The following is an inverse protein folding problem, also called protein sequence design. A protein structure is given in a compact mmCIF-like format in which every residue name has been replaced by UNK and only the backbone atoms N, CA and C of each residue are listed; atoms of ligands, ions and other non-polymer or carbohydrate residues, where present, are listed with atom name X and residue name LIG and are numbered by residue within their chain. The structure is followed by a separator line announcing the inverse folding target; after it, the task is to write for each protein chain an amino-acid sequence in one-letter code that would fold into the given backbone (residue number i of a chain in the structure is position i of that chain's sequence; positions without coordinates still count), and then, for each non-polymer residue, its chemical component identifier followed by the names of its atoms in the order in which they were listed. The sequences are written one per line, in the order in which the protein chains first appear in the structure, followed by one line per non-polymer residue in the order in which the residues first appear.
data_IF_430446278744
#
_entry.id   IF_430446278744
#
_cell.length_a   1.000
_cell.length_b   1.000
_cell.length_c   1.000
_cell.angle_alpha   90.00
_cell.angle_beta   90.00
_cell.angle_gamma   90.00
#
_symmetry.space_group_name_H-M   'P 1'
#
loop_
_entity.id
_entity.type
_entity.pdbx_description
1 polymer ?
#
# COMPACT_ATOMS: atom_id res chain seq x y z
N UNK A 1 -2.94 -9.87 -4.31
CA UNK A 1 -2.84 -8.41 -3.26
C UNK A 1 -1.93 -8.98 -2.14
N UNK A 2 -0.91 -8.43 -1.82
CA UNK A 2 -0.31 -8.75 -0.85
C UNK A 2 -0.70 -8.57 0.69
N UNK A 3 -1.71 -8.21 1.00
CA UNK A 3 -2.48 -8.13 2.17
C UNK A 3 -2.09 -7.21 3.37
N UNK A 4 -1.56 -5.91 2.65
CA UNK A 4 -0.94 -5.22 3.43
C UNK A 4 -2.11 -3.83 3.41
N UNK A 5 -2.34 -3.53 4.43
CA UNK A 5 -2.85 -2.24 5.19
C UNK A 5 -1.73 -1.20 4.95
N UNK A 6 -2.66 0.36 3.91
CA UNK A 6 -1.57 0.93 3.56
C UNK A 6 -1.87 2.30 3.82
N UNK A 7 -0.78 3.73 4.76
CA UNK A 7 -1.13 4.73 4.70
C UNK A 7 -0.97 5.51 3.49
N UNK A 8 -1.44 6.67 3.24
CA UNK A 8 -0.38 7.71 2.54
C UNK A 8 0.41 8.20 2.46
N UNK A 9 1.29 8.36 2.10
CA UNK A 9 2.33 9.42 2.02
C UNK A 9 2.92 10.35 0.74
N UNK A 10 3.21 11.61 1.05
CA UNK A 10 3.30 12.06 -0.42
C UNK A 10 4.86 11.82 -0.69
N UNK A 11 5.62 12.01 -1.37
CA UNK A 11 6.78 11.98 -2.11
C UNK A 11 7.87 12.71 -1.05
N UNK A 12 7.43 14.06 -1.04
CA UNK A 12 8.07 15.25 -0.02
C UNK A 12 8.36 14.37 1.54
N UNK A 13 7.16 13.64 1.99
CA UNK A 13 6.99 13.09 3.36
C UNK A 13 7.73 11.82 3.69
N UNK A 14 8.32 11.48 2.29
CA UNK A 14 8.75 9.94 2.48
C UNK A 14 10.54 9.97 2.45
N UNK A 15 11.27 9.71 2.79
CA UNK A 15 12.66 8.97 2.77
C UNK A 15 12.78 7.80 3.27
N UNK A 16 13.77 7.29 2.39
CA UNK A 16 15.01 6.06 2.21
C UNK A 16 16.13 6.22 3.31
N UNK A 17 16.08 5.72 4.74
CA UNK A 17 17.18 6.42 4.93
C UNK A 17 18.10 5.35 4.93
N UNK A 18 18.00 4.25 4.71
CA UNK A 18 19.00 2.64 4.64
C UNK A 18 18.23 1.90 3.70
N UNK A 19 19.22 0.72 2.83
CA UNK A 19 18.81 -0.47 2.59
C UNK A 19 18.18 -0.17 1.07
N UNK A 20 18.14 1.23 0.49
CA UNK A 20 17.56 1.10 -0.28
C UNK A 20 18.43 -0.10 -1.84
N UNK A 21 19.47 -0.28 -1.62
CA UNK A 21 19.72 -1.15 -2.63
C UNK A 21 19.40 -2.68 -2.37
N UNK A 22 18.67 -2.77 -1.06
CA UNK A 22 18.56 -3.81 -0.82
C UNK A 22 16.68 -4.00 -1.41
N UNK A 23 15.67 -3.08 -1.84
CA UNK A 23 14.84 -3.42 -2.89
C UNK A 23 14.98 -3.60 -3.72
N UNK A 24 14.08 -3.92 -4.42
CA UNK A 24 13.35 -4.77 -5.44
C UNK A 24 12.50 -3.66 -6.16
N UNK A 25 11.94 -3.80 -7.00
CA UNK A 25 10.85 -2.95 -7.68
C UNK A 25 10.03 -4.32 -8.63
N UNK A 26 8.68 -4.40 -8.18
CA UNK A 26 7.76 -5.02 -9.08
C UNK A 26 6.55 -4.07 -9.96
N UNK A 27 6.97 -4.22 -11.13
CA UNK A 27 6.03 -3.64 -11.78
C UNK A 27 5.09 -4.52 -12.88
N UNK A 28 3.84 -4.13 -12.81
CA UNK A 28 2.98 -4.81 -14.23
C UNK A 28 2.00 -4.31 -14.46
N UNK A 29 0.79 -4.49 -15.56
CA UNK A 29 -0.07 -4.03 -16.39
C UNK A 29 0.50 -2.69 -17.11
N UNK A 30 0.12 -1.86 -16.55
CA UNK A 30 0.46 0.35 -17.55
C UNK A 30 1.94 0.14 -16.69
N UNK A 31 2.54 -0.63 -15.79
CA UNK A 31 3.86 -0.43 -15.04
C UNK A 31 3.59 0.89 -14.34
N UNK A 32 2.97 1.72 -14.36
CA UNK A 32 2.97 2.96 -13.52
C UNK A 32 3.30 2.97 -12.15
N UNK A 33 2.13 2.02 -11.64
CA UNK A 33 2.97 1.55 -9.73
C UNK A 33 4.27 0.92 -9.80
N UNK A 34 4.72 1.35 -9.01
CA UNK A 34 5.62 0.93 -8.70
C UNK A 34 5.96 -0.08 -7.31
N UNK A 35 6.18 -1.34 -6.68
CA UNK A 35 6.23 -1.64 -5.72
C UNK A 35 7.20 -2.76 -5.41
N UNK A 36 8.26 -1.68 -4.35
CA UNK A 36 9.03 -1.55 -3.66
C UNK A 36 8.98 -2.89 -2.36
N UNK A 37 9.94 -3.76 -1.95
CA UNK A 37 9.89 -4.54 -1.52
C UNK A 37 11.22 -5.48 -1.27
N UNK A 38 11.57 -5.85 0.01
CA UNK A 38 13.04 -5.97 0.52
C UNK A 38 12.94 -7.47 -0.36
N UNK A 39 14.42 -7.39 -0.91
CA UNK A 39 14.64 -8.72 -1.63
C UNK A 39 15.17 -9.97 -0.94
N UNK A 40 15.78 -9.56 0.25
CA UNK A 40 16.01 -10.74 1.26
C UNK A 40 14.98 -11.37 2.31
N UNK A 41 14.18 -9.84 2.80
CA UNK A 41 13.15 -10.64 3.71
C UNK A 41 11.45 -10.76 2.85
N UNK A 42 11.39 -10.25 1.55
CA UNK A 42 10.49 -10.56 0.85
C UNK A 42 9.13 -9.36 1.57
N UNK A 43 9.33 -8.29 2.59
CA UNK A 43 8.53 -7.57 3.09
C UNK A 43 8.48 -6.39 2.39
N UNK A 44 6.82 -6.08 1.60
CA UNK A 44 6.66 -5.04 1.17
C UNK A 44 6.54 -3.88 1.92
N UNK A 45 7.60 -2.99 1.55
CA UNK A 45 7.43 -1.52 2.74
C UNK A 45 6.64 -0.48 1.76
N UNK A 46 6.53 -0.13 0.58
CA UNK A 46 5.85 0.69 -0.31
C UNK A 46 5.89 0.73 -1.77
N UNK A 47 4.95 1.76 -1.77
CA UNK A 47 4.79 1.74 -3.41
C UNK A 47 4.38 2.95 -4.07
N UNK A 48 4.91 3.39 -5.13
CA UNK A 48 4.09 4.32 -6.21
C UNK A 48 3.09 3.86 -6.51
N UNK A 49 1.60 4.90 -5.98
CA UNK A 49 0.35 4.70 -6.74
C UNK A 49 0.21 4.61 -7.94
N UNK A 50 -0.26 3.93 -9.01
CA UNK A 50 -0.94 3.63 -10.37
C UNK A 50 -2.22 4.96 -10.13
N UNK A 51 -3.04 5.46 -9.00
CA UNK A 51 -4.06 6.45 -9.13
C UNK A 51 -3.82 7.88 -8.98
N UNK A 52 -2.18 8.09 -8.46
CA UNK A 52 -1.87 9.57 -8.08
C UNK A 52 0.24 8.79 -8.25
N UNK A 53 0.64 9.27 -9.16
CA UNK A 53 2.18 9.09 -9.25
C UNK A 53 2.62 9.76 -7.97
N UNK A 54 2.22 10.91 -7.47
CA UNK A 54 2.93 11.69 -6.39
C UNK A 54 2.56 11.25 -4.83
N UNK A 55 1.83 10.26 -5.02
CA UNK A 55 1.89 9.63 -3.63
C UNK A 55 1.92 8.59 -3.50
N UNK A 56 2.38 7.68 -2.29
CA UNK A 56 2.93 6.83 -2.01
C UNK A 56 1.64 5.89 -1.58
N UNK A 57 1.63 4.47 -1.23
CA UNK A 57 1.04 3.98 -0.51
C UNK A 57 2.17 2.45 0.72
N UNK A 58 2.22 3.42 2.16
CA UNK A 58 3.24 2.94 2.90
C UNK A 58 2.77 1.82 3.94
N UNK A 59 3.61 0.54 4.05
CA UNK A 59 2.50 -1.02 4.91
C UNK A 59 3.04 -0.46 6.43
N UNK A 60 1.44 -0.41 7.15
CA UNK A 60 1.79 0.15 8.14
C UNK A 60 2.51 -0.46 9.32
N UNK A 61 2.39 -1.79 9.06
CA UNK A 61 3.22 -3.30 9.21
C UNK A 61 4.60 -2.81 9.12
N UNK A 62 5.00 -1.67 8.78
CA UNK A 62 6.75 -1.02 8.59
C UNK A 62 6.58 -0.15 9.82
N UNK A 63 5.70 0.32 10.41
CA UNK A 63 6.03 1.94 10.73
C UNK A 63 6.37 1.30 12.39
N UNK A 64 7.30 2.14 13.21
CA UNK A 64 7.24 1.77 14.24
C UNK A 64 6.23 1.47 15.56
N UNK A 65 6.10 0.73 16.46
CA UNK A 65 5.10 0.48 16.84
C UNK A 65 3.73 0.75 16.51
N UNK A 66 3.19 0.58 15.21
CA UNK A 66 1.85 0.45 14.65
C UNK A 66 2.02 -1.39 14.23
N UNK A 67 0.76 -1.90 14.91
CA UNK A 67 0.19 -3.13 14.11
C UNK A 67 -1.11 -2.99 12.77
N UNK A 68 -1.04 -3.87 12.37
CA UNK A 68 -2.15 -3.77 11.51
C UNK A 68 -3.66 -4.22 12.25
N UNK A 69 -3.32 -4.78 13.45
CA UNK A 69 -4.28 -5.30 14.29
C UNK A 69 -4.92 -3.70 15.00
N UNK A 70 -4.13 -2.25 15.01
CA UNK A 70 -4.64 -1.27 15.85
C UNK A 70 -5.82 -0.76 15.48
N UNK A 71 -6.26 -1.05 13.69
CA UNK A 71 -7.56 -0.83 13.19
C UNK A 71 -8.34 -1.43 13.39
N UNK A 72 -9.72 -0.59 14.18
CA UNK A 72 -10.82 -1.81 14.24
C UNK A 72 -11.57 -1.58 13.18
N UNK A 73 -11.44 -1.10 11.79
CA UNK A 73 -11.76 -1.00 11.03
C UNK A 73 -10.95 -0.84 10.05
N UNK A 74 -11.10 -1.56 8.68
CA UNK A 74 -10.06 -1.27 7.41
C UNK A 74 -11.20 -1.39 6.40
N UNK A 75 -11.28 -0.27 5.49
CA UNK A 75 -12.00 -0.29 4.03
C UNK A 75 -11.49 -1.36 3.45
N UNK A 76 -11.92 -2.62 2.69
CA UNK A 76 -11.27 -3.05 1.59
C UNK A 76 -11.89 -2.52 -0.10
N UNK A 77 -11.00 -2.27 -0.73
CA UNK A 77 -11.02 -2.24 -2.27
C UNK A 77 -11.24 -3.78 -3.18
N UNK A 78 -11.98 -3.95 -4.35
CA UNK A 78 -12.40 -4.55 -4.98
C UNK A 78 -11.28 -5.34 -5.60
N UNK A 79 -9.97 -4.61 -5.90
CA UNK A 79 -8.62 -4.83 -6.63
C UNK A 79 -9.17 -5.45 -7.99
N UNK A 80 -10.05 -5.76 -8.22
CA UNK A 80 -10.39 -5.29 -9.71
C UNK A 80 -10.54 -4.21 -10.99
N UNK A 81 -11.29 -2.93 -10.19
CA UNK A 81 -11.38 -1.80 -10.60
C UNK A 81 -10.44 -0.97 -10.54
N UNK A 82 -9.99 -0.62 -11.25
CA UNK A 82 -8.91 0.25 -10.90
C UNK A 82 -9.52 1.91 -11.08
N UNK A 83 -9.46 3.30 -9.98
CA UNK A 83 -10.05 4.47 -10.59
C UNK A 83 -9.48 4.90 -11.52
N UNK A 84 -8.04 4.79 -11.79
CA UNK A 84 -8.06 5.39 -13.16
C UNK A 84 -8.59 5.04 -14.68
N UNK A 85 -9.20 3.30 -14.82
CA UNK A 85 -9.60 2.75 -15.86
C UNK A 85 -11.53 3.73 -15.77
N UNK A 86 -11.68 4.54 -15.30
CA UNK A 86 -12.86 5.11 -15.85
C UNK A 86 -12.94 6.77 -15.28
N UNK A 87 -13.93 6.97 -16.52
CA UNK A 87 -13.64 9.19 -16.31
C UNK A 87 -14.29 8.95 -14.64
N UNK A 88 -14.84 8.59 -14.13
CA UNK A 88 -15.49 8.92 -12.95
C UNK A 88 -14.42 9.39 -11.66
N UNK A 89 -13.42 8.61 -12.13
CA UNK A 89 -12.06 8.42 -10.90
C UNK A 89 -12.52 7.62 -9.79
N UNK A 90 -13.41 6.66 -10.10
CA UNK A 90 -14.78 5.88 -8.98
C UNK A 90 -13.93 4.84 -8.16
N UNK A 91 -13.57 4.64 -7.11
CA UNK A 91 -12.95 3.47 -6.34
C UNK A 91 -14.20 2.86 -5.55
N UNK A 92 -14.02 1.18 -5.78
CA UNK A 92 -15.12 0.04 -5.66
C UNK A 92 -14.52 -0.69 -4.12
N UNK A 93 -15.44 -0.16 -3.71
CA UNK A 93 -15.39 -1.27 -2.33
C UNK A 93 -15.55 -2.65 -2.19
N UNK A 94 -15.18 -3.39 -1.95
CA UNK A 94 -15.92 -5.10 -1.22
C UNK A 94 -16.18 -5.42 -0.11
N UNK A 95 -15.84 -4.19 0.82
CA UNK A 95 -16.02 -4.48 2.19
C UNK A 95 -15.68 -3.60 3.08
N UNK A 96 -15.92 -4.07 4.35
CA UNK A 96 -15.02 -3.73 5.54
C UNK A 96 -13.82 -4.99 6.29
N UNK A 97 -13.04 -5.23 6.58
CA UNK A 97 -12.61 -6.05 7.46
C UNK A 97 -12.69 -5.39 9.02
N UNK A 98 -13.29 -5.99 10.15
CA UNK A 98 -13.19 -5.76 11.36
C UNK A 98 -12.54 -6.66 12.04
N UNK A 99 -11.88 -5.59 13.48
CA UNK A 99 -10.90 -6.54 14.09
C UNK A 99 -11.40 -6.02 15.40
N UNK A 100 -11.62 -7.29 16.06
CA UNK A 100 -12.12 -7.28 17.19
C UNK A 100 -10.91 -8.13 18.45
N UNK A 101 -10.11 -7.01 19.35
CA UNK A 101 -9.41 -7.74 20.17
C UNK A 101 -9.89 -8.75 21.46
N UNK A 102 -9.44 -10.20 21.16
CA UNK A 102 -10.38 -11.23 22.05
C UNK A 102 -10.20 -10.75 24.10
N UNK A 103 -9.39 -9.74 24.31
CA UNK A 103 -9.38 -9.11 25.43
C UNK A 103 -7.94 -8.45 25.37
#
# INVERSE_FOLDING_TARGET
MRGAIAVTSTDDNFTILEGAEQLATYRFNTRTAEHHFCRNCGIYTHHKRRSNPDQLGVNVACLEGISPFDFREVVVYDGQRHPGDNPAHRTYTAGTLTFTPVE
#
